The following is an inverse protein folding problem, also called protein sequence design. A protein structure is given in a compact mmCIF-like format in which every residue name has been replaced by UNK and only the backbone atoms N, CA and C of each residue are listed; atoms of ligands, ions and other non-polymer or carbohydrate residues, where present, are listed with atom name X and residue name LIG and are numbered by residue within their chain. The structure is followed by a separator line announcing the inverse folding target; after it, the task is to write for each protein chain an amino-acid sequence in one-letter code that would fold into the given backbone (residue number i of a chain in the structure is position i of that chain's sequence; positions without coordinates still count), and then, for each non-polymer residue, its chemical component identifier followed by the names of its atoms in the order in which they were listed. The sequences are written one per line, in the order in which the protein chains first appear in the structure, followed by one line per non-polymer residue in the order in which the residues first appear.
data_IF_653854522930
#
_entry.id   IF_653854522930
#
_cell.length_a   1.000
_cell.length_b   1.000
_cell.length_c   1.000
_cell.angle_alpha   90.00
_cell.angle_beta   90.00
_cell.angle_gamma   90.00
#
_symmetry.space_group_name_H-M   'P 1'
#
loop_
_entity.id
_entity.type
_entity.pdbx_description
1 polymer ?
#
# COMPACT_ATOMS: atom_id res chain seq x y z
N UNK A 1 3.50 31.83 -66.70
CA UNK A 1 3.96 32.28 -65.55
C UNK A 1 3.35 31.75 -64.05
N UNK A 2 3.49 30.73 -63.49
CA UNK A 2 3.35 29.98 -62.47
C UNK A 2 4.03 30.71 -60.99
N UNK A 3 3.36 31.43 -60.47
CA UNK A 3 4.14 31.73 -58.85
C UNK A 3 3.47 30.78 -57.92
N UNK A 4 4.77 30.09 -57.38
CA UNK A 4 5.16 29.24 -56.41
C UNK A 4 4.87 30.60 -55.17
N UNK A 5 4.02 30.27 -54.23
CA UNK A 5 4.47 30.60 -52.75
C UNK A 5 4.53 29.51 -51.61
N UNK A 6 5.87 29.54 -51.18
CA UNK A 6 6.09 28.57 -49.83
C UNK A 6 6.13 29.62 -48.79
N UNK A 7 5.24 28.39 -47.81
CA UNK A 7 4.81 29.05 -46.70
C UNK A 7 6.03 28.29 -45.92
N UNK A 8 6.24 29.03 -44.83
CA UNK A 8 7.34 29.59 -44.28
C UNK A 8 6.55 28.87 -42.51
N UNK A 9 6.47 27.47 -42.10
CA UNK A 9 5.48 27.49 -41.04
C UNK A 9 6.69 27.71 -39.49
N UNK A 10 6.43 28.73 -38.59
CA UNK A 10 7.03 28.53 -37.37
C UNK A 10 6.01 27.93 -36.61
N UNK A 11 7.06 27.07 -36.00
CA UNK A 11 6.96 25.89 -34.70
C UNK A 11 7.40 26.27 -33.42
N UNK A 12 5.73 26.68 -32.67
CA UNK A 12 6.29 27.43 -31.10
C UNK A 12 6.64 26.61 -30.48
N UNK A 13 8.06 27.04 -29.61
CA UNK A 13 8.88 26.19 -29.22
C UNK A 13 8.18 26.90 -27.72
N UNK A 14 7.12 25.01 -27.54
CA UNK A 14 6.97 25.10 -26.01
C UNK A 14 7.87 24.85 -25.28
N UNK A 15 7.80 26.10 -23.80
CA UNK A 15 8.60 25.29 -22.51
C UNK A 15 8.29 24.53 -22.00
N UNK A 16 8.75 23.44 -21.34
CA UNK A 16 8.44 22.20 -20.82
C UNK A 16 8.88 23.26 -19.30
N UNK A 17 8.16 23.49 -18.52
CA UNK A 17 8.40 23.33 -17.13
C UNK A 17 8.91 22.32 -16.43
N UNK A 18 10.12 21.92 -16.32
CA UNK A 18 10.61 20.36 -15.43
C UNK A 18 9.96 21.01 -14.62
N UNK A 19 9.13 20.24 -13.33
CA UNK A 19 8.91 20.28 -11.97
C UNK A 19 10.01 20.37 -11.26
N UNK A 20 10.45 21.12 -10.76
CA UNK A 20 12.00 21.36 -9.65
C UNK A 20 11.83 19.89 -8.95
N UNK A 21 12.69 19.07 -9.51
CA UNK A 21 13.33 17.91 -7.97
C UNK A 21 13.03 17.97 -6.98
N UNK A 22 12.93 17.54 -6.30
CA UNK A 22 12.97 17.72 -4.51
C UNK A 22 14.28 17.66 -4.27
N UNK A 23 14.56 18.57 -3.16
CA UNK A 23 15.75 18.95 -2.87
C UNK A 23 16.26 17.39 -2.20
N UNK A 24 17.59 16.68 -1.85
CA UNK A 24 17.55 15.65 -0.94
C UNK A 24 17.50 15.75 0.23
N UNK A 25 16.88 15.17 1.30
CA UNK A 25 17.23 14.75 2.64
C UNK A 25 18.81 14.90 2.86
N UNK A 26 19.14 16.12 4.04
CA UNK A 26 20.49 15.99 4.57
C UNK A 26 20.88 14.43 5.41
N UNK A 27 21.75 14.52 4.75
CA UNK A 27 22.14 13.49 5.52
C UNK A 27 22.60 12.98 6.89
N UNK A 28 22.40 13.68 8.04
CA UNK A 28 23.12 14.32 8.62
C UNK A 28 21.41 14.25 9.94
N UNK A 29 20.50 13.99 9.74
CA UNK A 29 19.78 13.82 10.59
C UNK A 29 19.71 12.93 12.04
N UNK A 30 19.61 13.59 13.27
CA UNK A 30 19.28 12.74 14.27
C UNK A 30 18.91 11.31 14.25
N UNK A 31 17.79 10.93 13.04
CA UNK A 31 17.25 10.07 13.25
C UNK A 31 17.36 9.47 11.67
N UNK A 32 17.03 7.90 11.49
CA UNK A 32 17.53 6.98 10.75
C UNK A 32 16.32 7.45 9.93
N UNK A 33 16.23 7.08 8.77
CA UNK A 33 15.29 6.91 7.43
C UNK A 33 15.25 5.93 6.88
N UNK A 34 15.02 5.02 7.20
CA UNK A 34 13.65 3.63 6.20
C UNK A 34 13.43 3.79 4.94
N UNK A 35 13.46 3.13 4.07
CA UNK A 35 13.06 3.83 2.87
C UNK A 35 13.78 4.97 2.07
N UNK A 36 14.83 5.59 2.49
CA UNK A 36 15.58 6.29 1.83
C UNK A 36 16.36 5.79 0.87
N UNK A 37 16.31 4.99 0.24
CA UNK A 37 17.41 4.23 -0.58
C UNK A 37 16.61 4.09 -1.87
N UNK A 38 15.28 4.08 -1.50
CA UNK A 38 14.38 3.55 -2.53
C UNK A 38 14.49 4.21 -4.04
N UNK A 39 14.03 4.00 -5.25
CA UNK A 39 14.48 4.52 -6.27
C UNK A 39 13.14 5.57 -6.29
N UNK A 40 13.27 6.54 -6.93
CA UNK A 40 12.24 7.78 -7.12
C UNK A 40 10.95 7.51 -7.06
N UNK A 41 10.91 6.44 -8.90
CA UNK A 41 9.04 5.81 -9.05
C UNK A 41 8.91 5.11 -8.06
N UNK A 42 9.30 4.46 -7.09
CA UNK A 42 8.98 3.79 -6.10
C UNK A 42 8.80 5.04 -4.57
N UNK A 43 8.72 5.86 -4.88
CA UNK A 43 8.83 6.83 -3.55
C UNK A 43 7.00 7.64 -4.04
N UNK A 44 6.40 7.87 -2.55
CA UNK A 44 5.52 9.08 -3.00
C UNK A 44 6.10 10.47 -2.47
N UNK A 45 6.44 11.33 -3.32
CA UNK A 45 7.05 12.53 -3.33
C UNK A 45 6.93 13.37 -1.96
N UNK A 46 7.79 13.92 -1.38
CA UNK A 46 7.16 14.60 -0.05
C UNK A 46 6.22 14.19 1.27
N UNK A 47 6.32 12.33 1.19
CA UNK A 47 5.21 12.07 1.87
C UNK A 47 6.38 11.25 2.73
N UNK A 48 6.20 11.36 4.08
CA UNK A 48 6.85 10.54 5.73
C UNK A 48 6.19 10.02 6.37
N UNK A 49 6.88 9.30 6.73
CA UNK A 49 5.61 8.48 8.03
C UNK A 49 6.53 8.50 9.13
N UNK A 50 6.24 9.60 10.25
CA UNK A 50 6.65 9.67 11.64
C UNK A 50 6.82 8.90 12.53
N UNK A 51 7.40 7.49 12.71
CA UNK A 51 7.00 6.39 13.32
C UNK A 51 7.84 6.93 14.99
N UNK A 52 6.87 7.02 15.99
CA UNK A 52 7.37 7.43 17.45
C UNK A 52 7.10 5.99 18.33
N UNK A 53 8.48 6.30 19.29
CA UNK A 53 9.18 5.41 20.17
C UNK A 53 7.71 4.71 20.80
N UNK A 54 7.62 3.32 21.26
CA UNK A 54 6.14 2.81 21.89
C UNK A 54 5.73 3.60 23.04
N UNK A 55 6.50 4.02 23.92
CA UNK A 55 6.98 4.72 25.37
C UNK A 55 6.61 5.72 24.92
N UNK A 56 6.67 6.43 23.72
CA UNK A 56 5.69 8.04 23.82
C UNK A 56 4.28 7.53 24.25
N UNK A 57 4.07 8.82 24.93
CA UNK A 57 2.74 9.35 25.88
C UNK A 57 2.10 10.24 24.72
N UNK A 58 0.62 9.94 25.07
CA UNK A 58 -0.45 11.11 24.42
C UNK A 58 -0.38 12.51 24.33
N UNK A 59 0.25 12.77 25.40
CA UNK A 59 1.13 14.56 25.76
C UNK A 59 1.95 14.81 24.59
N UNK A 60 2.76 13.85 24.28
CA UNK A 60 4.03 13.97 23.60
C UNK A 60 3.87 14.05 21.90
N UNK A 61 2.90 13.20 21.62
CA UNK A 61 2.38 13.04 20.21
C UNK A 61 1.34 14.28 19.60
N UNK A 62 0.81 14.98 20.64
CA UNK A 62 -0.17 16.24 20.73
C UNK A 62 0.64 16.98 20.77
N UNK A 63 2.00 17.22 20.97
CA UNK A 63 2.54 18.28 21.53
C UNK A 63 3.29 18.35 20.00
N UNK A 64 3.64 16.91 19.74
CA UNK A 64 4.59 16.82 18.02
C UNK A 64 3.44 17.39 16.96
N UNK A 65 2.35 16.97 17.23
CA UNK A 65 1.25 17.51 16.41
C UNK A 65 1.61 18.73 16.59
N UNK A 66 1.14 19.88 17.33
CA UNK A 66 1.60 21.25 17.15
C UNK A 66 2.73 22.10 16.81
N UNK A 67 3.87 21.28 17.15
CA UNK A 67 4.77 21.87 16.69
C UNK A 67 4.76 21.42 15.09
N UNK A 68 4.28 20.20 14.37
CA UNK A 68 4.58 20.21 12.94
C UNK A 68 3.47 21.26 12.86
N UNK A 69 2.67 22.11 13.09
CA UNK A 69 1.69 23.12 12.59
C UNK A 69 2.41 24.02 13.31
N UNK A 70 3.27 24.56 14.05
CA UNK A 70 4.01 25.84 13.86
C UNK A 70 5.58 25.90 13.20
N UNK A 71 6.04 24.66 12.31
CA UNK A 71 7.14 24.65 11.90
C UNK A 71 6.70 24.63 10.65
N UNK A 72 5.48 23.85 10.06
CA UNK A 72 5.57 23.67 8.96
C UNK A 72 4.23 24.13 8.53
N UNK A 73 3.15 24.49 8.91
CA UNK A 73 2.20 25.60 8.78
C UNK A 73 0.68 24.63 8.31
N UNK A 74 1.06 23.30 8.92
CA UNK A 74 0.14 22.44 8.47
C UNK A 74 0.44 21.27 9.68
N UNK A 75 -1.15 20.61 9.59
CA UNK A 75 -1.25 19.40 10.50
C UNK A 75 -0.38 18.14 9.50
N UNK A 76 -0.56 16.93 10.73
CA UNK A 76 0.31 15.82 9.86
C UNK A 76 -1.36 15.40 8.95
N UNK A 77 -1.09 14.78 7.96
CA UNK A 77 -2.25 13.97 7.39
C UNK A 77 -2.88 13.15 7.52
N UNK A 78 -2.50 12.49 8.54
CA UNK A 78 -2.98 11.33 9.67
C UNK A 78 -2.16 10.91 10.68
N UNK A 79 -2.91 10.00 11.64
CA UNK A 79 -2.30 9.74 13.04
C UNK A 79 -2.47 8.29 12.63
N UNK A 80 -1.79 7.58 13.48
CA UNK A 80 -2.18 6.45 13.56
C UNK A 80 -1.72 5.51 15.24
N UNK A 81 -2.44 4.83 16.18
CA UNK A 81 -2.59 4.44 17.34
C UNK A 81 -2.91 2.84 17.11
N UNK A 82 -2.47 1.92 16.59
CA UNK A 82 -2.90 0.67 16.35
C UNK A 82 -1.74 -0.42 17.38
N UNK A 83 -2.33 -0.90 18.31
CA UNK A 83 -1.63 -1.87 18.88
C UNK A 83 -0.01 -1.53 19.29
N UNK A 84 0.00 -0.23 20.09
CA UNK A 84 1.43 -0.15 20.14
C UNK A 84 1.83 0.46 19.06
N UNK A 85 1.55 0.42 17.61
CA UNK A 85 2.26 1.25 16.63
C UNK A 85 1.97 2.53 16.65
N UNK A 86 2.51 3.33 16.70
CA UNK A 86 2.14 5.04 16.77
C UNK A 86 3.34 5.71 15.72
N UNK A 87 2.30 6.74 15.78
CA UNK A 87 2.94 7.09 13.72
C UNK A 87 1.90 8.21 13.31
N UNK A 88 2.55 9.67 12.66
CA UNK A 88 2.17 9.77 11.71
C UNK A 88 2.51 10.01 10.42
N UNK A 89 1.46 10.38 9.73
CA UNK A 89 1.96 10.77 8.09
C UNK A 89 1.70 12.10 8.14
N UNK A 90 3.30 12.58 7.41
CA UNK A 90 3.20 13.52 7.42
C UNK A 90 3.81 14.33 5.43
N UNK A 91 3.16 15.52 5.36
CA UNK A 91 3.29 16.05 3.72
C UNK A 91 4.33 16.76 3.54
N UNK A 92 5.96 17.19 3.71
CA UNK A 92 6.45 18.09 3.49
C UNK A 92 8.01 17.89 2.34
N UNK A 93 8.94 18.81 2.34
CA UNK A 93 10.14 18.88 1.39
C UNK A 93 11.78 18.17 2.62
N UNK A 94 12.42 18.36 2.07
CA UNK A 94 13.57 18.00 2.97
C UNK A 94 13.82 18.87 3.71
N UNK A 95 13.89 20.15 3.57
CA UNK A 95 14.01 21.20 4.37
C UNK A 95 12.89 21.01 5.73
N UNK A 96 11.51 20.84 5.64
CA UNK A 96 10.43 20.83 6.69
C UNK A 96 10.70 19.63 7.26
N UNK A 97 11.03 18.58 6.68
CA UNK A 97 11.57 17.37 7.58
C UNK A 97 12.44 17.50 8.57
N UNK A 98 13.89 18.29 8.39
CA UNK A 98 14.81 18.17 8.95
C UNK A 98 14.33 19.47 10.22
N UNK A 99 13.22 20.17 10.00
CA UNK A 99 12.51 21.18 11.01
C UNK A 99 11.92 20.00 12.16
N UNK A 100 11.50 18.74 11.93
CA UNK A 100 10.73 18.20 12.68
C UNK A 100 11.50 16.82 12.98
N UNK A 101 12.32 17.11 12.46
CA UNK A 101 13.17 15.09 12.77
C UNK A 101 14.38 15.00 13.55
N UNK A 102 13.90 16.54 14.70
CA UNK A 102 14.88 16.32 15.87
C UNK A 102 13.98 16.11 17.02
N UNK A 103 12.74 15.86 17.38
CA UNK A 103 12.34 15.15 18.34
C UNK A 103 12.87 13.81 19.01
N UNK A 104 12.73 14.12 20.36
CA UNK A 104 13.58 12.61 21.10
C UNK A 104 12.75 11.84 21.32
N UNK A 105 10.95 11.76 20.81
CA UNK A 105 9.95 10.71 20.70
C UNK A 105 9.62 10.25 19.53
N UNK A 106 10.70 10.46 18.54
CA UNK A 106 10.25 9.76 17.22
C UNK A 106 11.45 8.72 16.79
N UNK A 107 11.13 7.40 17.20
CA UNK A 107 12.27 5.62 16.88
C UNK A 107 12.71 5.96 15.76
N UNK A 108 12.23 6.45 14.41
CA UNK A 108 12.68 6.81 12.62
C UNK A 108 11.44 7.18 12.12
N UNK A 109 11.99 7.58 11.00
CA UNK A 109 11.12 7.99 9.77
C UNK A 109 11.50 6.79 8.96
N UNK A 110 9.95 7.34 8.12
CA UNK A 110 10.43 6.63 6.68
C UNK A 110 9.81 7.17 5.37
N UNK A 111 10.27 6.74 4.65
CA UNK A 111 9.89 7.41 3.16
C UNK A 111 8.82 6.70 2.65
N UNK A 112 7.55 7.60 2.56
CA UNK A 112 6.41 6.81 2.51
C UNK A 112 6.70 6.06 0.52
N UNK A 113 6.04 5.12 0.72
CA UNK A 113 6.12 4.42 -1.19
C UNK A 113 5.13 3.89 -1.55
N UNK A 114 5.07 3.97 -3.11
CA UNK A 114 3.97 3.20 -3.50
C UNK A 114 4.00 1.26 -3.72
N UNK A 115 3.19 0.68 -2.72
CA UNK A 115 2.93 -0.42 -2.76
C UNK A 115 2.56 -1.03 -4.21
N UNK A 116 2.43 -2.28 -5.31
CA UNK A 116 2.10 -2.52 -6.10
C UNK A 116 1.74 -3.60 -6.17
N UNK A 117 0.41 -4.08 -7.08
CA UNK A 117 0.08 -5.11 -7.08
C UNK A 117 0.85 -5.97 -8.08
N UNK A 118 2.21 -7.08 -7.71
CA UNK A 118 2.95 -7.75 -8.63
C UNK A 118 2.50 -8.49 -9.68
N UNK A 119 2.90 -8.46 -10.97
CA UNK A 119 1.99 -9.26 -12.06
C UNK A 119 1.36 -10.61 -11.21
N UNK A 120 0.94 -11.44 -11.41
CA UNK A 120 0.18 -12.29 -10.98
C UNK A 120 1.12 -13.22 -11.95
N UNK A 121 2.91 -13.54 -11.62
CA UNK A 121 3.44 -14.58 -12.21
C UNK A 121 2.84 -16.12 -11.76
N UNK A 122 2.55 -17.57 -12.27
CA UNK A 122 2.27 -18.52 -11.59
C UNK A 122 3.10 -19.14 -10.59
N UNK A 123 3.03 -18.43 -9.38
CA UNK A 123 3.74 -19.02 -8.24
C UNK A 123 3.44 -20.26 -7.47
N UNK A 124 4.32 -21.00 -7.98
CA UNK A 124 4.19 -22.60 -7.64
C UNK A 124 5.52 -23.07 -6.56
N UNK A 125 4.69 -22.73 -5.26
CA UNK A 125 5.72 -23.02 -4.09
C UNK A 125 4.73 -23.87 -2.90
N UNK A 126 5.21 -24.33 -2.02
CA UNK A 126 4.46 -25.71 -1.43
C UNK A 126 4.77 -25.61 -0.07
N UNK A 127 3.48 -25.56 0.65
CA UNK A 127 3.38 -25.45 2.21
C UNK A 127 2.74 -26.82 2.62
N UNK A 128 2.85 -27.84 3.76
CA UNK A 128 2.08 -28.74 4.12
C UNK A 128 1.51 -28.28 5.66
N UNK A 129 0.07 -28.71 5.54
CA UNK A 129 -0.88 -28.99 6.84
C UNK A 129 -1.36 -30.37 7.10
N UNK A 130 -2.35 -30.49 8.01
CA UNK A 130 -2.54 -32.22 8.45
C UNK A 130 -4.12 -31.80 8.18
N UNK A 131 -4.34 -33.39 8.28
CA UNK A 131 -5.77 -34.09 7.98
C UNK A 131 -6.77 -34.10 9.38
N UNK A 132 -8.25 -34.00 9.09
CA UNK A 132 -9.17 -34.61 10.14
C UNK A 132 -10.75 -34.53 9.07
N UNK A 133 -11.13 -35.47 10.11
CA UNK A 133 -12.51 -36.21 9.10
C UNK A 133 -14.08 -35.41 9.01
N UNK A 134 -14.54 -35.80 7.98
CA UNK A 134 -16.08 -35.61 7.52
C UNK A 134 -15.68 -34.47 6.00
N UNK A 135 -15.30 -35.31 5.20
CA UNK A 135 -14.68 -34.48 4.19
C UNK A 135 -15.57 -34.43 2.87
N UNK A 136 -15.85 -33.07 2.47
CA UNK A 136 -16.80 -32.76 1.26
C UNK A 136 -15.40 -32.71 0.10
N UNK A 137 -16.11 -33.11 -1.08
CA UNK A 137 -15.16 -32.85 -2.51
C UNK A 137 -15.61 -31.71 -3.22
N UNK A 138 -14.83 -31.13 -3.53
CA UNK A 138 -15.27 -30.01 -4.90
C UNK A 138 -14.31 -31.08 -6.28
N UNK A 139 -15.01 -31.18 -7.12
CA UNK A 139 -14.66 -32.09 -8.36
C UNK A 139 -13.85 -30.72 -9.29
N UNK A 140 -12.57 -31.27 -9.93
CA UNK A 140 -12.22 -30.36 -10.90
C UNK A 140 -11.97 -29.16 -10.47
N UNK A 141 -11.20 -29.03 -9.15
CA UNK A 141 -10.80 -27.45 -8.60
C UNK A 141 -9.60 -27.19 -9.58
N UNK A 142 -9.15 -26.15 -9.67
CA UNK A 142 -8.09 -25.67 -9.48
C UNK A 142 -6.88 -26.47 -8.62
N UNK A 143 -5.69 -26.45 -10.03
CA UNK A 143 -5.03 -27.28 -8.99
C UNK A 143 -4.14 -27.15 -8.10
N UNK A 144 -4.21 -25.86 -7.36
CA UNK A 144 -4.00 -25.15 -6.14
C UNK A 144 -4.38 -26.14 -5.41
N UNK A 145 -6.08 -25.83 -5.48
CA UNK A 145 -6.97 -26.10 -4.08
C UNK A 145 -6.49 -27.69 -4.27
N UNK A 146 -6.52 -28.40 -5.42
CA UNK A 146 -6.39 -29.89 -5.32
C UNK A 146 -5.02 -30.61 -4.41
N UNK A 147 -3.76 -29.79 -4.47
CA UNK A 147 -2.62 -29.86 -4.17
C UNK A 147 -2.54 -29.49 -2.82
N UNK A 148 -3.14 -28.71 -2.01
CA UNK A 148 -3.34 -28.33 -0.53
C UNK A 148 -4.22 -29.03 -0.02
N UNK A 149 -5.29 -29.81 -0.83
CA UNK A 149 -5.57 -31.15 0.18
C UNK A 149 -5.27 -32.56 0.35
N UNK A 150 -4.46 -32.56 -0.88
CA UNK A 150 -4.12 -33.98 -1.27
C UNK A 150 -2.65 -34.21 -1.36
N UNK A 151 -1.93 -35.64 -1.12
CA UNK A 151 -0.90 -35.53 -1.61
C UNK A 151 -0.31 -36.56 -3.19
N UNK A 152 -1.31 -36.93 -3.40
CA UNK A 152 -1.40 -37.50 -4.70
C UNK A 152 -1.08 -36.43 -5.58
N UNK A 153 -0.34 -36.86 -7.04
CA UNK A 153 0.06 -35.99 -7.86
C UNK A 153 -0.92 -35.73 -8.97
N UNK A 154 -0.63 -34.36 -9.21
CA UNK A 154 -1.97 -34.35 -10.72
C UNK A 154 -3.15 -34.40 -10.05
N UNK A 155 -3.73 -34.37 -8.98
CA UNK A 155 -4.86 -34.74 -8.12
C UNK A 155 -5.95 -32.67 -8.26
N UNK A 156 -6.99 -33.16 -8.60
CA UNK A 156 -7.42 -31.87 -9.21
C UNK A 156 -8.82 -31.31 -7.89
N UNK A 157 -9.36 -32.58 -7.29
CA UNK A 157 -10.25 -32.35 -6.67
C UNK A 157 -9.75 -31.85 -4.80
N UNK A 158 -10.40 -31.04 -4.67
CA UNK A 158 -10.80 -30.13 -3.43
C UNK A 158 -11.27 -30.73 -2.35
N UNK A 159 -10.32 -31.78 -1.41
CA UNK A 159 -11.50 -32.02 -0.22
C UNK A 159 -11.22 -31.43 0.72
N UNK A 160 -11.85 -30.71 1.44
CA UNK A 160 -11.94 -29.98 2.55
C UNK A 160 -13.09 -30.15 3.71
N UNK A 161 -12.73 -29.94 4.87
CA UNK A 161 -13.91 -30.21 5.80
C UNK A 161 -15.04 -28.50 5.78
N UNK A 162 -16.55 -29.56 5.63
CA UNK A 162 -17.26 -28.45 5.71
C UNK A 162 -17.06 -27.68 6.68
N UNK A 163 -16.61 -27.97 8.09
CA UNK A 163 -16.21 -26.91 9.51
C UNK A 163 -15.40 -25.77 9.31
N UNK A 164 -14.49 -25.92 8.30
CA UNK A 164 -13.24 -25.39 7.67
C UNK A 164 -13.66 -23.69 7.98
N UNK A 165 -13.07 -23.16 8.65
CA UNK A 165 -12.72 -21.65 8.49
C UNK A 165 -14.53 -21.39 9.42
N UNK A 166 -15.09 -22.18 10.08
CA UNK A 166 -16.86 -21.57 10.65
C UNK A 166 -16.79 -20.74 11.29
N UNK A 167 -17.21 -19.52 11.68
CA UNK A 167 -16.98 -18.53 12.69
C UNK A 167 -15.44 -18.38 12.56
N UNK A 168 -14.75 -17.94 11.52
CA UNK A 168 -13.78 -17.55 10.94
C UNK A 168 -14.00 -16.19 10.36
N UNK A 169 -12.89 -14.93 10.50
CA UNK A 169 -12.74 -13.86 9.35
C UNK A 169 -11.57 -13.91 8.56
N UNK A 170 -11.76 -13.99 7.57
CA UNK A 170 -10.78 -13.04 6.84
C UNK A 170 -10.43 -11.57 5.97
N UNK A 171 -10.20 -10.72 6.60
CA UNK A 171 -9.61 -9.99 6.20
C UNK A 171 -8.30 -9.88 4.50
N UNK A 172 -9.08 -9.06 3.68
CA UNK A 172 -8.08 -8.94 2.34
C UNK A 172 -7.96 -7.69 2.08
N UNK A 173 -6.95 -6.86 2.52
CA UNK A 173 -6.49 -5.57 1.90
C UNK A 173 -5.76 -5.97 0.27
N UNK A 174 -6.50 -5.33 -0.43
CA UNK A 174 -5.94 -5.36 -2.12
C UNK A 174 -6.61 -4.39 -2.86
N UNK A 175 -6.79 -4.48 -4.25
CA UNK A 175 -7.62 -3.41 -4.93
C UNK A 175 -9.04 -3.63 -4.67
N UNK A 176 -9.71 -4.30 -4.26
CA UNK A 176 -10.86 -3.93 -3.93
C UNK A 176 -11.63 -5.78 -3.87
N UNK A 177 -12.86 -6.08 -4.11
CA UNK A 177 -13.69 -7.15 -3.97
C UNK A 177 -15.53 -6.48 -4.54
N UNK A 178 -15.55 -7.84 -5.99
CA UNK A 178 -16.39 -7.52 -6.33
C UNK A 178 -17.89 -8.47 -4.95
N UNK A 179 -18.17 -8.36 -4.39
CA UNK A 179 -19.37 -8.49 -3.59
C UNK A 179 -20.00 -9.54 -4.21
N UNK A 180 -20.88 -8.89 -5.23
CA UNK A 180 -22.28 -9.12 -6.26
C UNK A 180 -21.67 -10.57 -6.90
N UNK A 181 -20.36 -11.45 -6.81
CA UNK A 181 -19.47 -12.00 -7.55
C UNK A 181 -20.52 -13.58 -6.75
N UNK A 182 -21.15 -13.89 -7.96
CA UNK A 182 -21.85 -15.24 -7.24
C UNK A 182 -21.17 -16.30 -6.64
N UNK A 183 -20.13 -17.04 -6.63
CA UNK A 183 -18.86 -17.69 -6.05
C UNK A 183 -18.52 -17.11 -4.88
N UNK A 184 -18.82 -15.84 -3.96
CA UNK A 184 -18.96 -15.47 -2.94
C UNK A 184 -19.98 -16.01 -2.36
N UNK A 185 -21.18 -16.05 -2.78
CA UNK A 185 -22.26 -16.71 -2.34
C UNK A 185 -22.85 -15.93 -1.00
N UNK A 186 -22.33 -15.06 -0.97
CA UNK A 186 -22.62 -13.64 0.46
C UNK A 186 -21.98 -14.18 1.29
N UNK A 187 -20.59 -14.45 1.27
CA UNK A 187 -19.10 -14.53 2.28
C UNK A 187 -18.91 -13.13 2.53
N UNK A 188 -18.88 -13.05 1.24
CA UNK A 188 -17.49 -11.59 0.90
C UNK A 188 -18.39 -10.37 1.78
N UNK A 189 -18.07 -9.48 1.98
CA UNK A 189 -18.48 -7.94 2.62
C UNK A 189 -17.30 -6.62 2.67
N UNK A 190 -17.97 -5.74 2.69
CA UNK A 190 -17.35 -4.77 2.70
C UNK A 190 -16.72 -4.62 3.89
N UNK A 191 -14.91 -4.43 3.58
CA UNK A 191 -14.50 -4.01 5.29
C UNK A 191 -14.22 -2.15 5.37
N UNK A 192 -13.43 -1.99 4.67
CA UNK A 192 -12.82 -0.34 4.49
C UNK A 192 -12.36 0.04 3.21
N UNK A 193 -12.59 0.76 2.80
CA UNK A 193 -11.81 1.55 1.55
C UNK A 193 -11.16 3.26 2.61
N UNK A 194 -9.21 3.09 1.49
CA UNK A 194 -8.84 3.96 2.00
C UNK A 194 -8.55 4.83 0.71
N UNK A 195 -8.54 4.70 -0.72
CA UNK A 195 -8.80 5.18 -1.87
C UNK A 195 -9.33 6.71 -1.89
N UNK A 196 -9.39 7.79 -1.18
CA UNK A 196 -10.38 8.52 -1.53
C UNK A 196 -10.49 9.09 -3.02
N UNK A 197 -11.88 8.77 -3.12
CA UNK A 197 -13.01 9.08 -4.55
C UNK A 197 -12.92 7.93 -5.38
N UNK A 198 -12.40 6.87 -4.58
CA UNK A 198 -13.12 5.49 -5.52
C UNK A 198 -14.24 4.60 -4.91
N UNK A 199 -15.11 4.38 -5.59
CA UNK A 199 -15.92 3.32 -5.18
C UNK A 199 -15.82 2.15 -4.07
N UNK A 200 -16.07 1.77 -3.77
CA UNK A 200 -16.44 0.28 -3.01
C UNK A 200 -17.24 -0.87 -3.66
N UNK A 201 -15.90 -1.17 -4.70
CA UNK A 201 -15.89 -2.12 -5.76
C UNK A 201 -14.24 -2.71 -6.32
N UNK A 202 -14.28 -3.36 -6.52
CA UNK A 202 -12.56 -3.78 -7.14
C UNK A 202 -13.09 -2.79 -8.78
N UNK A 203 -12.23 -2.28 -8.66
CA UNK A 203 -11.64 -1.46 -10.26
C UNK A 203 -10.62 -2.42 -10.95
N UNK A 204 -9.72 -3.23 -10.13
CA UNK A 204 -8.54 -3.83 -10.93
C UNK A 204 -8.94 -5.24 -11.30
N UNK A 205 -9.38 -5.90 -10.56
CA UNK A 205 -10.14 -7.27 -10.28
C UNK A 205 -8.96 -8.47 -9.88
N UNK A 206 -8.07 -7.98 -9.19
CA UNK A 206 -6.93 -8.90 -8.54
C UNK A 206 -7.56 -9.31 -7.23
N UNK A 207 -7.94 -8.24 -6.52
CA UNK A 207 -8.48 -8.50 -5.34
C UNK A 207 -10.23 -9.77 -5.65
N UNK A 208 -10.93 -9.75 -6.26
CA UNK A 208 -11.67 -10.74 -6.61
C UNK A 208 -11.47 -11.70 -7.26
#
# INVERSE_FOLDING_TARGET
MRTSFTLSALLPLALTLANPVPAPVPADLPVSIANAALPAASKIPSSYIIVYKSSAAASQINGFSSEILTKLGQKPKSQFNINGFKAANVITDAAGLAKIAKSDFIAYIEQDAYVSVAPTTNDTTVYSGAAASALFEQPNAEYGLGRISHKLKAYYNYIFDSSACQNTRTYIIDTGILTSHQEFGGRAVWGANFVTGSPNTDEHGHGT
#
